data_IF_485175210244
#
_entry.id   IF_485175210244
#
_cell.length_a   1.000
_cell.length_b   1.000
_cell.length_c   1.000
_cell.angle_alpha   90.00
_cell.angle_beta   90.00
_cell.angle_gamma   90.00
#
_symmetry.space_group_name_H-M   'P 1'
#
loop_
_entity.id
_entity.type
_entity.pdbx_description
1 polymer ?
#
# COMPACT_ATOMS: atom_id res chain seq x y z
N UNK A 1 7.03 -12.51 -14.81
CA UNK A 1 6.82 -12.33 -13.60
C UNK A 1 6.06 -12.83 -12.26
N UNK A 2 6.15 -13.06 -11.30
CA UNK A 2 5.11 -13.96 -10.38
C UNK A 2 4.04 -13.15 -9.95
N UNK A 3 3.39 -14.15 -9.46
CA UNK A 3 1.81 -13.81 -9.28
C UNK A 3 2.12 -13.00 -8.11
N UNK A 4 1.03 -11.78 -7.86
CA UNK A 4 0.99 -10.76 -6.71
C UNK A 4 0.65 -11.68 -5.15
N UNK A 5 0.98 -11.21 -4.11
CA UNK A 5 0.42 -11.76 -3.08
C UNK A 5 0.72 -10.53 -2.24
N UNK A 6 0.03 -10.29 -0.68
CA UNK A 6 -0.14 -9.91 0.26
C UNK A 6 -0.48 -10.60 1.39
N UNK A 7 0.91 -10.74 2.18
CA UNK A 7 1.36 -11.52 3.16
C UNK A 7 0.97 -10.87 4.26
N UNK A 8 0.12 -10.93 5.91
CA UNK A 8 0.08 -9.93 6.34
C UNK A 8 0.72 -11.16 7.82
N UNK A 9 1.52 -10.46 8.90
CA UNK A 9 1.59 -10.70 10.30
C UNK A 9 1.28 -9.64 11.81
N UNK A 10 0.61 -10.12 12.01
CA UNK A 10 0.52 -9.37 13.57
C UNK A 10 1.66 -9.85 15.32
N UNK A 11 2.37 -9.56 15.31
CA UNK A 11 2.43 -9.51 16.64
C UNK A 11 2.41 -8.67 17.74
N UNK A 12 1.21 -9.27 18.48
CA UNK A 12 0.94 -7.78 19.89
C UNK A 12 0.86 -6.26 19.28
N UNK A 13 -0.14 -6.58 18.29
CA UNK A 13 -0.40 -4.74 17.95
C UNK A 13 1.23 -4.59 16.58
N UNK A 14 2.10 -5.28 16.22
CA UNK A 14 2.97 -4.77 15.33
C UNK A 14 2.81 -5.28 14.32
N UNK A 15 2.31 -4.89 13.45
CA UNK A 15 1.82 -5.35 11.96
C UNK A 15 2.65 -5.10 11.46
N UNK A 16 3.16 -6.53 10.21
CA UNK A 16 4.00 -6.14 8.90
C UNK A 16 2.91 -7.05 7.95
N UNK A 17 2.82 -5.80 6.72
CA UNK A 17 2.15 -6.13 5.21
C UNK A 17 3.47 -6.50 4.58
N UNK A 18 3.54 -7.45 3.86
CA UNK A 18 4.52 -7.88 2.43
C UNK A 18 3.96 -7.67 1.79
N UNK A 19 4.39 -7.34 0.27
CA UNK A 19 3.89 -7.46 -0.75
C UNK A 19 4.87 -7.81 -1.85
N UNK A 20 4.74 -8.95 -2.12
CA UNK A 20 5.30 -9.99 -3.13
C UNK A 20 5.11 -9.86 -4.42
N UNK A 21 5.72 -10.39 -5.64
CA UNK A 21 5.40 -10.65 -7.34
C UNK A 21 4.95 -9.14 -7.59
N UNK A 22 3.91 -9.48 -8.78
CA UNK A 22 3.53 -8.32 -9.31
C UNK A 22 2.35 -8.24 -8.79
N UNK A 23 2.23 -7.21 -8.24
CA UNK A 23 1.34 -6.02 -7.64
C UNK A 23 0.64 -5.34 -7.97
N UNK A 24 -0.84 -5.99 -8.49
CA UNK A 24 -1.84 -4.65 -9.43
C UNK A 24 -2.93 -4.21 -8.96
N UNK A 25 -3.69 -3.43 -9.64
CA UNK A 25 -4.81 -3.57 -8.54
C UNK A 25 -6.18 -4.40 -8.36
N UNK A 26 -5.91 -5.57 -9.25
CA UNK A 26 -6.32 -6.89 -8.89
C UNK A 26 -6.54 -7.49 -6.88
N UNK A 27 -5.50 -6.58 -6.69
CA UNK A 27 -5.42 -7.14 -5.06
C UNK A 27 -6.07 -5.73 -4.18
N UNK A 28 -6.21 -4.42 -4.68
CA UNK A 28 -6.41 -3.80 -4.54
C UNK A 28 -7.41 -3.84 -2.74
N UNK A 29 -8.72 -4.71 -3.11
CA UNK A 29 -9.69 -4.88 -2.11
C UNK A 29 -9.04 -6.18 -0.79
N UNK A 30 -8.02 -6.67 -1.51
CA UNK A 30 -6.99 -7.25 -0.77
C UNK A 30 -6.56 -6.19 0.80
N UNK A 31 -5.54 -5.81 -0.12
CA UNK A 31 -4.95 -4.80 0.33
C UNK A 31 -5.42 -3.89 1.75
N UNK A 32 -7.32 -3.32 0.94
CA UNK A 32 -7.94 -2.98 2.02
C UNK A 32 -8.75 -3.53 3.24
N UNK A 33 -9.01 -4.83 2.65
CA UNK A 33 -9.46 -5.97 3.78
C UNK A 33 -8.11 -5.76 4.90
N UNK A 34 -7.04 -6.11 4.94
CA UNK A 34 -6.18 -5.97 5.21
C UNK A 34 -5.81 -4.94 6.49
N UNK A 35 -5.95 -3.58 5.37
CA UNK A 35 -5.79 -2.42 6.12
C UNK A 35 -7.06 -2.30 7.20
N UNK A 36 -8.47 -2.51 7.14
CA UNK A 36 -9.74 -2.34 8.11
C UNK A 36 -9.21 -3.70 8.90
N UNK A 37 -8.58 -4.59 8.67
CA UNK A 37 -8.97 -5.75 10.04
C UNK A 37 -7.43 -5.00 11.34
N UNK A 38 -6.56 -4.25 10.59
CA UNK A 38 -5.43 -3.76 11.00
C UNK A 38 -5.79 -2.80 12.00
N UNK A 39 -6.39 -1.57 11.25
CA UNK A 39 -7.33 -0.75 12.07
C UNK A 39 -8.37 -0.93 13.26
N UNK A 40 -9.21 -2.34 13.13
CA UNK A 40 -9.77 -2.25 13.91
C UNK A 40 -9.10 -3.05 15.14
N UNK A 41 -8.14 -3.86 15.08
CA UNK A 41 -7.14 -4.37 16.29
C UNK A 41 -7.25 -3.31 17.40
N UNK A 42 -7.68 -3.44 18.23
CA UNK A 42 -7.32 -2.45 19.70
C UNK A 42 -6.20 -2.41 20.11
N UNK A 43 -5.17 -3.21 19.87
CA UNK A 43 -3.41 -3.37 19.80
C UNK A 43 -2.82 -2.82 19.12
N UNK A 44 -3.61 -2.61 17.83
CA UNK A 44 -2.28 -1.90 16.67
C UNK A 44 -1.58 -0.60 17.18
N UNK A 45 -0.57 -0.81 17.02
CA UNK A 45 0.80 -0.15 17.85
C UNK A 45 1.74 0.31 16.32
N UNK A 46 2.04 -0.20 15.83
CA UNK A 46 3.08 -0.13 14.57
C UNK A 46 2.88 -0.34 13.17
N UNK A 47 2.78 -0.24 12.40
CA UNK A 47 2.91 -1.00 10.58
C UNK A 47 4.27 -0.97 10.31
N UNK A 48 4.71 -1.85 9.44
CA UNK A 48 5.88 -2.11 8.66
C UNK A 48 5.84 -2.64 7.69
N UNK A 49 5.84 -1.87 6.56
CA UNK A 49 5.45 -2.37 4.75
C UNK A 49 6.87 -3.00 4.24
N UNK A 50 6.71 -3.97 3.85
CA UNK A 50 7.36 -4.40 3.05
C UNK A 50 7.21 -5.08 1.32
N UNK A 51 8.54 -4.38 0.56
CA UNK A 51 7.94 -4.32 -1.07
C UNK A 51 9.09 -4.72 -1.32
N UNK A 52 10.26 -5.80 -0.58
CA UNK A 52 11.54 -6.28 -0.81
C UNK A 52 11.69 -7.59 -1.98
N UNK A 53 10.21 -7.93 -1.52
CA UNK A 53 10.00 -9.22 -2.82
C UNK A 53 9.28 -8.67 -4.02
N UNK A 54 8.33 -7.54 -4.35
CA UNK A 54 8.10 -6.63 -4.92
C UNK A 54 8.78 -6.83 -6.86
N UNK A 55 8.33 -7.31 -7.81
CA UNK A 55 8.29 -7.22 -9.12
C UNK A 55 7.79 -6.22 -10.21
N UNK A 56 6.69 -5.47 -9.40
CA UNK A 56 5.90 -4.45 -10.01
C UNK A 56 4.56 -3.79 -8.95
N UNK A 57 4.89 -2.66 -9.28
CA UNK A 57 4.07 -1.83 -8.39
C UNK A 57 2.86 -1.14 -9.42
N UNK A 58 1.41 -0.98 -9.70
CA UNK A 58 1.02 -0.04 -10.49
C UNK A 58 0.73 1.23 -9.43
N UNK A 59 0.04 1.97 -10.21
CA UNK A 59 -0.32 3.16 -9.41
C UNK A 59 -1.49 3.22 -8.33
N UNK A 60 -2.36 1.96 -8.45
CA UNK A 60 -3.79 1.71 -7.83
C UNK A 60 -2.45 0.85 -6.60
N UNK A 61 -2.06 0.10 -6.42
CA UNK A 61 -0.94 -0.58 -5.28
C UNK A 61 0.22 0.38 -4.90
N UNK A 62 0.34 1.68 -5.46
CA UNK A 62 0.89 2.78 -5.19
C UNK A 62 -0.10 3.87 -3.80
N UNK A 63 -0.90 3.97 -4.69
CA UNK A 63 -2.19 4.36 -3.89
C UNK A 63 -2.42 3.39 -2.77
N UNK A 64 -2.73 2.27 -2.25
CA UNK A 64 -2.92 1.69 -1.36
C UNK A 64 -2.13 1.94 -0.21
N UNK A 65 -0.42 1.97 -0.77
CA UNK A 65 0.58 2.31 0.04
C UNK A 65 0.57 3.48 0.29
N UNK A 66 -0.18 4.26 0.14
CA UNK A 66 -0.38 5.87 0.84
C UNK A 66 -1.57 5.69 1.39
N UNK A 67 -2.17 5.36 1.07
CA UNK A 67 -3.38 4.90 1.92
C UNK A 67 -2.94 4.53 3.31
N UNK A 68 -2.11 3.45 3.57
CA UNK A 68 -1.68 2.72 4.44
C UNK A 68 -0.79 3.84 5.54
N UNK A 69 -0.07 4.66 5.05
CA UNK A 69 0.45 5.57 5.92
C UNK A 69 -0.65 6.93 6.16
N UNK A 70 -1.56 7.19 5.28
CA UNK A 70 -2.25 7.99 5.42
C UNK A 70 -3.41 7.61 6.57
N UNK A 71 -3.69 6.37 7.14
CA UNK A 71 -4.65 6.17 8.17
C UNK A 71 -3.92 5.34 9.47
N UNK A 72 -2.04 5.25 9.34
CA UNK A 72 -1.77 4.55 10.46
C UNK A 72 -0.87 5.62 11.02
N UNK A 73 -0.32 6.33 10.14
CA UNK A 73 0.48 7.24 10.50
C UNK A 73 -0.10 8.30 12.17
N UNK A 74 -1.57 8.75 11.61
CA UNK A 74 -1.48 9.33 12.99
C UNK A 74 -2.23 8.57 14.44
N UNK A 75 -2.05 7.07 14.29
CA UNK A 75 -2.68 6.50 15.54
C UNK A 75 -1.02 5.81 16.05
N UNK A 76 -0.05 5.58 15.48
CA UNK A 76 1.77 5.47 15.54
C UNK A 76 2.06 6.81 15.85
N UNK A 77 1.44 7.99 15.43
CA UNK A 77 1.97 9.22 15.93
C UNK A 77 3.59 9.98 14.97
N UNK A 78 3.96 8.93 14.26
CA UNK A 78 4.54 8.85 12.95
C UNK A 78 4.82 8.37 11.67
N UNK A 79 5.27 9.01 10.80
CA UNK A 79 4.81 7.75 9.42
C UNK A 79 5.20 6.19 9.38
N UNK A 80 4.53 5.18 9.04
CA UNK A 80 5.31 3.88 8.97
C UNK A 80 6.31 3.61 8.20
N UNK A 81 6.75 2.47 8.82
CA UNK A 81 8.56 1.86 8.08
C UNK A 81 7.79 1.32 6.74
N UNK A 82 8.37 1.78 5.47
CA UNK A 82 8.69 1.21 4.16
C UNK A 82 10.55 -0.06 3.79
N UNK A 83 9.94 -0.95 4.11
CA UNK A 83 11.25 -1.54 3.65
C UNK A 83 10.91 -1.79 1.91
N UNK A 84 12.20 -1.84 0.84
CA UNK A 84 12.25 -1.75 -0.59
C UNK A 84 14.07 -1.76 -0.85
N UNK A 85 14.19 -3.35 -1.18
CA UNK A 85 15.55 -3.70 -1.30
C UNK A 85 15.50 -3.97 -3.05
N UNK A 86 14.47 -3.68 -3.87
CA UNK A 86 14.10 -3.77 -5.01
C UNK A 86 14.46 -2.35 -5.60
N UNK A 87 15.56 -1.76 -6.66
CA UNK A 87 16.14 -0.57 -6.48
C UNK A 87 15.33 0.24 -8.28
N UNK A 88 14.58 -0.72 -8.46
CA UNK A 88 13.54 -0.04 -9.59
C UNK A 88 12.12 -0.17 -8.76
N UNK A 89 11.92 -0.71 -7.89
CA UNK A 89 10.98 -0.67 -7.42
C UNK A 89 10.59 0.91 -5.97
N UNK A 90 11.81 1.10 -5.50
CA UNK A 90 12.24 1.98 -5.37
C UNK A 90 12.19 3.42 -5.67
N UNK A 91 12.63 3.38 -6.92
CA UNK A 91 12.61 4.50 -8.08
C UNK A 91 11.28 4.64 -8.30
N UNK A 92 10.41 3.92 -8.18
CA UNK A 92 9.01 4.09 -8.47
C UNK A 92 7.79 4.93 -7.11
N UNK A 93 9.01 4.46 -6.16
CA UNK A 93 7.64 4.78 -4.98
C UNK A 93 8.58 6.40 -4.82
N UNK A 94 9.80 6.70 -4.93
CA UNK A 94 10.35 7.68 -4.96
C UNK A 94 9.84 8.79 -5.95
N UNK A 95 9.37 8.37 -7.59
CA UNK A 95 9.39 9.24 -8.20
C UNK A 95 7.59 9.85 -7.89
N UNK A 96 6.69 8.91 -7.25
CA UNK A 96 5.72 9.37 -6.74
C UNK A 96 5.77 10.29 -5.31
N UNK A 97 7.19 10.67 -4.54
CA UNK A 97 7.29 11.83 -3.64
C UNK A 97 6.80 10.91 -2.06
N UNK A 98 7.29 9.75 -2.42
CA UNK A 98 6.78 8.69 -0.76
C UNK A 98 7.79 9.38 0.26
N UNK A 99 8.99 9.09 -0.28
CA UNK A 99 10.07 9.43 0.16
C UNK A 99 9.74 10.67 1.63
N UNK A 100 10.40 10.88 2.77
CA UNK A 100 10.37 11.59 3.95
C UNK A 100 8.81 11.97 3.91
N UNK A 101 7.82 11.92 3.82
CA UNK A 101 6.34 12.68 3.65
C UNK A 101 5.23 11.38 4.09
N UNK A 102 5.84 10.39 3.22
CA UNK A 102 5.02 9.15 3.73
C UNK A 102 5.56 7.89 3.98
N UNK A 103 6.61 8.03 4.14
CA UNK A 103 7.36 6.96 4.88
C UNK A 103 8.43 6.58 5.03
N UNK A 104 8.97 6.55 6.48
CA UNK A 104 10.54 6.16 6.83
C UNK A 104 10.73 4.97 5.80
N UNK A 105 11.50 5.15 4.86
CA UNK A 105 12.57 4.17 4.18
C UNK A 105 13.43 3.17 4.53
N UNK A 106 13.75 2.48 4.89
CA UNK A 106 14.35 1.34 5.23
C UNK A 106 15.46 0.32 4.51
N UNK A 107 16.23 -0.41 5.03
CA UNK A 107 16.92 -1.05 4.24
C UNK A 107 16.45 -2.18 4.84
N UNK A 108 15.98 -3.76 4.52
CA UNK A 108 15.98 -4.90 5.22
C UNK A 108 17.02 -5.14 6.45
N UNK A 109 18.26 -5.10 5.76
CA UNK A 109 19.21 -5.07 6.88
C UNK A 109 19.25 -4.36 8.22
N UNK A 110 18.45 -3.26 8.21
CA UNK A 110 18.12 -2.66 9.45
C UNK A 110 16.98 -3.46 10.17
N UNK A 111 16.48 -4.37 9.27
CA UNK A 111 15.15 -5.18 10.62
C UNK A 111 15.67 -6.40 10.96
N UNK A 112 14.77 -6.62 12.19
CA UNK A 112 15.47 -7.92 12.80
C UNK A 112 14.19 -9.18 11.93
N UNK A 113 14.16 -9.70 11.94
CA UNK A 113 14.13 -11.46 10.99
C UNK A 113 13.31 -11.92 12.00
N UNK A 114 12.01 -12.22 12.48
CA UNK A 114 11.57 -13.33 13.02
C UNK A 114 9.62 -12.85 13.14
N UNK A 115 9.28 -12.30 11.95
CA UNK A 115 7.37 -12.54 11.87
C UNK A 115 7.08 -13.70 11.21
N UNK A 116 5.98 -14.28 12.25
CA UNK A 116 5.14 -15.74 11.25
C UNK A 116 4.49 -14.96 10.19
N UNK A 117 4.72 -14.79 8.93
CA UNK A 117 3.98 -14.10 7.82
C UNK A 117 2.80 -15.14 7.37
N UNK A 118 1.54 -14.75 7.02
CA UNK A 118 0.16 -15.62 6.45
C UNK A 118 0.12 -14.75 5.91
N UNK A 119 -0.99 -15.93 4.68
CA UNK A 119 -1.10 -15.02 3.56
C UNK A 119 -2.04 -14.66 3.51
N UNK A 120 -2.58 -12.94 3.03
CA UNK A 120 -4.04 -12.85 3.21
C UNK A 120 -5.11 -13.59 2.28
N UNK A 121 -6.18 -13.50 3.19
CA UNK A 121 -7.17 -14.22 2.26
C UNK A 121 -7.63 -13.29 1.02
N UNK A 122 -7.64 -14.02 0.11
CA UNK A 122 -7.84 -12.59 -1.19
C UNK A 122 -9.37 -12.48 -1.09
N UNK A 123 -9.35 -11.08 -0.68
CA UNK A 123 -10.72 -10.66 -1.16
C UNK A 123 -11.53 -11.16 -2.23
N UNK A 124 -12.69 -11.39 -2.03
CA UNK A 124 -13.63 -11.38 -3.55
C UNK A 124 -13.28 -9.86 -4.58
N UNK A 125 -13.14 -9.55 -5.52
CA UNK A 125 -12.96 -8.81 -6.19
C UNK A 125 -14.39 -8.27 -6.88
N UNK A 126 -15.38 -7.38 -6.18
CA UNK A 126 -16.05 -6.77 -6.61
C UNK A 126 -16.09 -5.91 -7.39
N UNK A 127 -16.59 -5.15 -8.62
CA UNK A 127 -16.78 -4.27 -9.49
C UNK A 127 -16.45 -3.19 -8.90
N UNK A 128 -17.54 -2.61 -7.85
CA UNK A 128 -18.20 -1.73 -7.39
C UNK A 128 -16.96 -1.20 -6.20
N UNK A 129 -16.68 -2.25 -5.23
CA UNK A 129 -15.84 -1.80 -4.64
C UNK A 129 -14.56 -1.71 -4.87
N UNK A 130 -13.70 -2.20 -5.82
CA UNK A 130 -12.21 -2.63 -6.60
C UNK A 130 -12.78 -1.00 -7.65
N UNK A 131 -13.79 -0.35 -7.53
CA UNK A 131 -13.70 0.65 -8.36
C UNK A 131 -13.48 1.99 -7.47
N UNK A 132 -13.83 1.80 -6.16
CA UNK A 132 -13.98 2.50 -5.16
C UNK A 132 -12.68 3.16 -4.44
N UNK A 133 -11.83 2.02 -4.65
CA UNK A 133 -10.44 1.34 -3.76
C UNK A 133 -9.63 2.52 -4.89
N UNK A 134 -9.96 2.09 -6.04
CA UNK A 134 -9.34 2.38 -7.53
C UNK A 134 -9.19 4.18 -7.37
N UNK A 135 -10.43 4.66 -7.59
CA UNK A 135 -10.75 6.10 -7.48
C UNK A 135 -10.28 6.73 -6.14
N UNK A 136 -10.37 6.05 -5.07
CA UNK A 136 -10.03 6.51 -3.65
C UNK A 136 -7.96 6.66 -3.71
N UNK A 137 -7.39 4.96 -4.40
CA UNK A 137 -5.85 5.16 -4.04
C UNK A 137 -5.05 6.07 -5.07
N UNK A 138 -6.35 6.69 -6.17
CA UNK A 138 -5.85 7.80 -7.32
C UNK A 138 -5.63 9.21 -6.70
N UNK A 139 -6.72 9.50 -5.81
CA UNK A 139 -6.77 10.30 -5.20
C UNK A 139 -5.72 11.08 -4.04
N UNK A 140 -5.92 9.79 -3.45
CA UNK A 140 -4.50 9.74 -2.38
C UNK A 140 -3.21 10.16 -2.89
N UNK A 141 -2.82 9.79 -4.51
CA UNK A 141 -1.77 9.92 -4.62
C UNK A 141 -1.84 11.44 -5.61
N UNK A 142 -2.84 11.81 -6.05
CA UNK A 142 -2.92 13.10 -6.20
C UNK A 142 -3.14 14.37 -5.27
N UNK A 143 -2.96 13.81 -3.85
CA UNK A 143 -2.75 14.86 -2.51
C UNK A 143 -1.71 15.05 -2.46
N UNK A 144 -0.82 13.74 -2.72
CA UNK A 144 0.74 13.79 -2.93
C UNK A 144 1.55 14.95 -3.30
N UNK A 145 1.30 15.49 -4.21
CA UNK A 145 1.89 16.63 -5.12
C UNK A 145 1.20 16.97 -6.67
N UNK A 146 1.82 18.21 -6.72
CA UNK A 146 1.02 18.95 -8.09
C UNK A 146 1.54 17.56 -9.31
N UNK A 147 2.44 17.16 -9.74
CA UNK A 147 2.89 16.55 -10.64
C UNK A 147 1.79 15.00 -11.11
N UNK A 148 1.40 14.19 -9.60
CA UNK A 148 0.47 13.22 -9.26
C UNK A 148 -1.07 13.96 -9.81
N UNK A 149 -1.33 15.00 -8.75
CA UNK A 149 -2.61 15.50 -9.43
C UNK A 149 -2.68 16.27 -10.83
N UNK A 150 -1.78 16.32 -11.54
CA UNK A 150 -1.95 16.37 -13.15
C UNK A 150 -1.71 15.32 -14.08
N UNK A 151 -0.92 14.02 -13.70
CA UNK A 151 -1.09 12.90 -14.04
C UNK A 151 -1.95 11.89 -14.05
N UNK A 152 -3.15 11.91 -12.62
CA UNK A 152 -4.20 11.43 -12.72
C UNK A 152 -5.35 11.90 -12.71
N UNK A 153 -5.43 13.39 -13.12
CA UNK A 153 -6.80 13.92 -12.98
C UNK A 153 -7.61 12.94 -14.30
N UNK A 154 -6.88 13.26 -15.73
CA UNK A 154 -8.17 12.52 -16.76
C UNK A 154 -8.54 11.28 -16.43
N UNK A 155 -7.70 10.34 -15.87
CA UNK A 155 -8.15 9.21 -15.42
C UNK A 155 -8.98 9.22 -14.25
N UNK A 156 -9.13 9.53 -12.78
CA UNK A 156 -10.33 9.67 -12.20
C UNK A 156 -11.48 10.54 -12.56
N UNK A 157 -11.16 11.61 -13.50
CA UNK A 157 -12.65 11.94 -14.19
C UNK A 157 -13.57 10.97 -15.33
N UNK A 158 -12.59 10.33 -15.60
CA UNK A 158 -12.96 8.81 -16.48
C UNK A 158 -13.82 8.10 -15.66
N UNK A 159 -12.92 7.72 -14.68
CA UNK A 159 -13.87 6.15 -13.79
C UNK A 159 -14.94 6.78 -12.97
N UNK A 160 -14.27 8.30 -12.70
CA UNK A 160 -15.85 9.08 -11.92
C UNK A 160 -17.29 9.15 -12.77
N UNK A 161 -17.23 9.48 -13.65
CA UNK A 161 -18.00 9.84 -14.74
C UNK A 161 -18.96 8.27 -15.71
N UNK A 162 -17.95 7.23 -15.51
CA UNK A 162 -18.55 6.21 -15.92
C UNK A 162 -19.79 5.92 -15.05
N UNK A 163 -20.54 5.07 -15.89
CA UNK A 163 -22.08 4.75 -15.05
C UNK A 163 -21.28 3.80 -14.40
N UNK A 164 -22.87 3.43 -13.22
CA UNK A 164 -23.49 2.48 -12.10
C UNK A 164 -23.50 1.75 -12.86
#
# INVERSE_FOLDING_TARGET
MSKGRVLVANHQGDYVIKLTGDVRMTLCTTIDACLNDMLDDPDFSHVVVDVSEAEGLDSTSLGMLAKISRVSAPVMGQPPVLVSQNTDITKVIDSMGFRDRVYTIANKSDMVDAYALQEANLSELDEHSAREQVLEAHKILMSLNEQNRIAFTELVECIENQPK
#
